data_IF_294682777467
#
_entry.id   IF_294682777467
#
_cell.length_a   1.000
_cell.length_b   1.000
_cell.length_c   1.000
_cell.angle_alpha   90.00
_cell.angle_beta   90.00
_cell.angle_gamma   90.00
#
_symmetry.space_group_name_H-M   'P 1'
#
loop_
_entity.id
_entity.type
_entity.pdbx_description
1 polymer ?
#
# COMPACT_ATOMS: atom_id res chain seq x y z
N UNK A 1 2.42 0.06 11.65
CA UNK A 1 3.42 0.57 11.31
C UNK A 1 2.65 2.12 10.61
N UNK A 2 3.66 3.76 10.86
CA UNK A 2 3.27 4.68 10.44
C UNK A 2 3.68 5.28 9.87
N UNK A 3 3.42 5.56 8.42
CA UNK A 3 4.28 6.78 7.47
C UNK A 3 4.41 8.11 8.44
N UNK A 4 6.24 7.72 8.53
CA UNK A 4 7.02 8.95 8.97
C UNK A 4 7.41 10.17 7.67
N UNK A 5 7.12 11.38 8.16
CA UNK A 5 7.72 12.46 7.44
C UNK A 5 9.08 12.33 7.16
N UNK A 6 9.96 11.50 8.09
CA UNK A 6 11.58 11.17 7.74
C UNK A 6 11.46 10.13 6.68
N UNK A 7 10.97 9.34 7.15
CA UNK A 7 10.85 8.06 6.08
C UNK A 7 10.54 9.00 4.40
N UNK A 8 9.52 9.39 4.29
CA UNK A 8 9.41 10.11 2.72
C UNK A 8 10.59 11.38 2.55
N UNK A 9 10.51 12.20 3.20
CA UNK A 9 12.22 12.78 3.25
C UNK A 9 13.77 11.89 2.54
N UNK A 10 14.05 10.88 3.56
CA UNK A 10 14.72 10.30 3.36
C UNK A 10 14.61 9.70 1.63
N UNK A 11 13.85 8.90 1.36
CA UNK A 11 13.41 8.52 0.17
C UNK A 11 13.70 9.35 -1.29
N UNK A 12 13.06 10.87 -0.70
CA UNK A 12 13.39 12.42 -1.78
C UNK A 12 14.53 12.45 -1.81
N UNK A 13 15.39 12.07 -0.66
CA UNK A 13 16.67 12.62 -0.82
C UNK A 13 17.51 11.61 -1.72
N UNK A 14 17.41 10.21 -1.33
CA UNK A 14 18.45 8.94 -2.28
C UNK A 14 17.80 9.57 -4.03
N UNK A 15 16.43 9.64 -4.06
CA UNK A 15 15.86 9.72 -5.31
C UNK A 15 16.41 11.00 -6.11
N UNK A 16 16.49 12.29 -5.17
CA UNK A 16 17.42 13.09 -5.98
C UNK A 16 19.04 13.17 -6.27
N UNK A 17 19.48 12.14 -5.22
CA UNK A 17 20.77 11.64 -4.93
C UNK A 17 21.58 10.73 -6.67
N UNK A 18 20.07 9.99 -6.69
CA UNK A 18 20.08 9.09 -7.93
C UNK A 18 20.13 9.64 -9.21
N UNK A 19 18.92 11.15 -9.40
CA UNK A 19 19.27 11.56 -10.31
C UNK A 19 20.92 12.85 -10.94
N UNK A 20 21.33 12.94 -10.14
CA UNK A 20 22.45 14.41 -10.12
C UNK A 20 23.74 13.28 -9.52
N UNK A 21 23.99 12.35 -8.86
CA UNK A 21 25.33 11.79 -8.93
C UNK A 21 25.27 10.70 -8.98
N UNK A 22 24.50 9.70 -8.86
CA UNK A 22 24.18 8.17 -8.91
C UNK A 22 24.03 7.51 -7.35
N UNK A 23 23.52 6.06 -7.41
CA UNK A 23 23.32 5.86 -6.24
C UNK A 23 24.58 4.70 -6.32
N UNK A 24 25.16 4.63 -4.95
CA UNK A 24 25.76 3.42 -4.54
C UNK A 24 24.82 2.14 -4.17
N UNK A 25 25.62 1.30 -4.47
CA UNK A 25 24.79 -0.33 -4.32
C UNK A 25 23.57 -0.29 -2.39
N UNK A 26 24.65 0.32 -1.83
CA UNK A 26 24.08 0.35 -0.34
C UNK A 26 22.91 1.17 -0.45
N UNK A 27 22.94 2.38 -0.73
CA UNK A 27 22.02 3.21 -0.92
C UNK A 27 20.74 2.84 -2.36
N UNK A 28 21.08 2.21 -2.81
CA UNK A 28 19.50 1.52 -3.66
C UNK A 28 19.40 0.73 -2.51
N UNK A 29 19.56 -0.53 -1.88
CA UNK A 29 19.05 -1.36 -1.00
C UNK A 29 18.41 -0.55 -0.04
N UNK A 30 19.15 0.72 0.45
CA UNK A 30 18.47 1.51 1.74
C UNK A 30 16.79 1.55 1.12
N UNK A 31 17.14 2.38 -0.21
CA UNK A 31 15.87 3.26 -0.79
C UNK A 31 14.86 2.44 -0.98
N UNK A 32 15.14 0.90 -1.82
CA UNK A 32 14.39 -0.14 -1.54
C UNK A 32 13.18 -0.56 -0.78
N UNK A 33 14.33 -1.00 0.45
CA UNK A 33 13.82 -1.42 1.94
C UNK A 33 13.09 -0.08 2.57
N UNK A 34 13.38 1.54 2.36
CA UNK A 34 12.26 2.40 2.60
C UNK A 34 10.86 2.46 1.76
N UNK A 35 11.30 1.90 0.51
CA UNK A 35 10.17 2.45 -0.81
C UNK A 35 8.85 1.26 -0.17
N UNK A 36 9.49 -0.04 0.51
CA UNK A 36 8.43 -1.39 0.44
C UNK A 36 8.09 -0.72 2.01
N UNK A 37 8.88 -0.38 2.75
CA UNK A 37 7.81 -0.05 4.35
C UNK A 37 7.10 1.16 3.73
N UNK A 38 7.50 1.93 3.02
CA UNK A 38 5.99 2.97 2.92
C UNK A 38 4.80 2.27 2.01
N UNK A 39 5.13 1.56 0.93
CA UNK A 39 3.73 0.75 0.14
C UNK A 39 2.80 -0.02 1.33
N UNK A 40 3.98 -0.99 2.35
CA UNK A 40 2.96 -1.04 3.05
C UNK A 40 2.45 -0.57 3.98
N UNK A 41 2.66 0.81 4.32
CA UNK A 41 1.82 1.56 5.50
C UNK A 41 0.78 2.13 4.56
N UNK A 42 0.79 2.95 3.47
CA UNK A 42 -0.02 3.25 2.58
C UNK A 42 -1.03 2.59 2.13
N UNK A 43 -0.46 0.84 1.97
CA UNK A 43 -1.79 -0.32 1.17
C UNK A 43 -2.65 -0.42 2.43
N UNK A 44 -2.26 -0.09 3.67
CA UNK A 44 -2.74 -0.49 4.81
C UNK A 44 -3.90 0.63 5.28
N UNK A 45 -3.52 1.87 4.77
CA UNK A 45 -4.08 3.02 4.81
C UNK A 45 -5.33 3.02 4.12
N UNK A 46 -4.89 2.71 2.85
CA UNK A 46 -6.06 2.79 1.55
C UNK A 46 -7.27 1.55 2.36
N UNK A 47 -6.86 0.26 2.55
CA UNK A 47 -7.47 -0.63 2.60
C UNK A 47 -8.50 0.07 4.16
N UNK A 48 -7.49 0.52 4.98
CA UNK A 48 -8.69 1.09 6.04
C UNK A 48 -9.77 1.82 5.53
N UNK A 49 -9.33 3.15 4.74
CA UNK A 49 -10.28 3.90 4.38
C UNK A 49 -11.16 3.56 3.34
N UNK A 50 -10.91 2.33 2.45
CA UNK A 50 -11.89 1.86 1.52
C UNK A 50 -12.72 1.32 2.21
N UNK A 51 -12.34 0.35 3.51
CA UNK A 51 -13.57 -0.11 4.38
C UNK A 51 -14.24 0.94 4.68
N UNK A 52 -13.73 2.15 5.52
CA UNK A 52 -14.33 3.39 6.28
C UNK A 52 -14.99 3.97 5.35
N UNK A 53 -15.00 4.10 3.66
CA UNK A 53 -16.35 4.49 2.91
C UNK A 53 -17.05 3.33 2.42
N UNK A 54 -17.01 2.36 2.83
CA UNK A 54 -18.13 1.26 2.87
C UNK A 54 -17.66 0.73 1.25
N UNK A 55 -16.60 -0.05 1.24
CA UNK A 55 -16.05 -0.66 -0.46
C UNK A 55 -15.07 -1.23 0.23
N UNK A 56 -16.33 -2.46 0.97
CA UNK A 56 -15.81 -3.74 1.19
C UNK A 56 -15.44 -5.33 0.39
N UNK A 57 -14.88 -6.08 -0.15
CA UNK A 57 -15.05 -6.90 -0.82
C UNK A 57 -16.22 -7.63 -0.37
N UNK A 58 -17.14 -7.53 -1.43
CA UNK A 58 -18.40 -7.88 -1.43
C UNK A 58 -18.33 -9.80 -0.52
N UNK A 59 -18.86 -9.54 0.90
CA UNK A 59 -18.09 -10.50 2.28
C UNK A 59 -19.14 -11.88 1.07
N UNK A 60 -18.09 -12.95 0.86
CA UNK A 60 -18.28 -14.07 0.53
C UNK A 60 -19.69 -15.12 1.34
N UNK A 61 -20.76 -14.71 1.16
CA UNK A 61 -21.91 -15.25 1.95
C UNK A 61 -21.81 -16.62 2.25
N UNK A 62 -21.87 -16.91 3.21
CA UNK A 62 -22.39 -18.54 3.79
C UNK A 62 -22.82 -19.13 2.60
N UNK A 63 -22.95 -20.40 2.20
CA UNK A 63 -23.31 -21.43 1.19
C UNK A 63 -25.12 -21.15 1.83
N UNK A 64 -25.25 -20.30 2.77
CA UNK A 64 -27.23 -20.33 3.28
C UNK A 64 -27.66 -19.28 3.20
N UNK A 65 -27.02 -18.26 2.71
CA UNK A 65 -27.52 -17.09 2.43
C UNK A 65 -28.94 -16.75 1.91
N UNK A 66 -29.95 -16.44 2.25
CA UNK A 66 -31.36 -16.32 2.05
C UNK A 66 -31.51 -14.75 1.30
N UNK A 67 -30.51 -14.96 0.59
CA UNK A 67 -30.33 -13.24 -0.10
C UNK A 67 -30.46 -13.27 -1.54
N UNK A 68 -31.76 -12.42 -2.25
CA UNK A 68 -31.98 -13.03 -3.03
C UNK A 68 -31.11 -12.13 -4.42
N UNK A 69 -30.13 -11.63 -4.32
CA UNK A 69 -29.24 -10.91 -5.42
C UNK A 69 -28.11 -11.64 -5.75
N UNK A 70 -27.55 -13.01 -5.07
CA UNK A 70 -26.64 -13.53 -5.22
C UNK A 70 -26.58 -14.38 -6.45
N UNK A 71 -27.41 -14.77 -6.85
CA UNK A 71 -28.14 -15.60 -8.02
C UNK A 71 -26.84 -15.03 -9.38
N UNK A 72 -26.15 -14.66 -9.65
CA UNK A 72 -25.59 -15.00 -11.34
C UNK A 72 -24.03 -14.43 -11.21
N UNK A 73 -23.34 -15.20 -11.22
CA UNK A 73 -22.05 -15.32 -12.28
C UNK A 73 -22.03 -16.59 -13.29
N UNK A 74 -22.99 -16.37 -14.51
CA UNK A 74 -22.45 -17.21 -15.43
C UNK A 74 -21.41 -16.84 -16.23
#
# INVERSE_FOLDING_TARGET
MVITMELVERINYLARKKRYEGLTEEEKDEQQKLRRQYLDGIRKQIVDAMDSAGYTRTKKHDTRCGCHDCKTRH
#
